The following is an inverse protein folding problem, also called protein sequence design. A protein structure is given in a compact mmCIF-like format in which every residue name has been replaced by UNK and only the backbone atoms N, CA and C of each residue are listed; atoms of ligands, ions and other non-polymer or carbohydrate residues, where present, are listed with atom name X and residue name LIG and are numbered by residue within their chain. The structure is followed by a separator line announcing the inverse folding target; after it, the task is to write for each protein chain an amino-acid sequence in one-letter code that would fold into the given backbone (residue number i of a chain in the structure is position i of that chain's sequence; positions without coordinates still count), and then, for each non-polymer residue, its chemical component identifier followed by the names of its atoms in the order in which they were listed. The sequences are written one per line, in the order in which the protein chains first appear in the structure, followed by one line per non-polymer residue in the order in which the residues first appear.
data_IF_935793518698
#
_entry.id   IF_935793518698
#
_cell.length_a   1.000
_cell.length_b   1.000
_cell.length_c   1.000
_cell.angle_alpha   90.00
_cell.angle_beta   90.00
_cell.angle_gamma   90.00
#
_symmetry.space_group_name_H-M   'P 1'
#
loop_
_entity.id
_entity.type
_entity.pdbx_description
1 polymer ?
#
# COMPACT_ATOMS: atom_id res chain seq x y z
N UNK A 1 25.39 3.12 -13.45
CA UNK A 1 24.29 4.04 -12.97
C UNK A 1 22.88 3.95 -13.42
N UNK A 2 23.29 3.23 -15.13
CA UNK A 2 21.86 3.87 -15.73
C UNK A 2 21.40 2.26 -16.31
N UNK A 3 22.01 1.00 -15.24
CA UNK A 3 20.92 -0.29 -15.67
C UNK A 3 20.20 -1.00 -14.44
N UNK A 4 20.45 0.62 -13.41
CA UNK A 4 19.90 -0.24 -12.06
C UNK A 4 18.08 -0.57 -12.58
N UNK A 5 17.97 -0.01 -13.19
CA UNK A 5 16.35 -0.12 -13.37
C UNK A 5 15.50 -1.11 -14.64
N UNK A 6 16.91 -1.69 -15.61
CA UNK A 6 16.76 -2.90 -16.13
C UNK A 6 16.61 -3.95 -15.71
N UNK A 7 16.57 -4.02 -14.27
CA UNK A 7 16.37 -5.17 -13.43
C UNK A 7 15.59 -5.09 -12.16
N UNK A 8 14.67 -6.25 -11.69
CA UNK A 8 13.83 -5.94 -10.88
C UNK A 8 14.68 -6.22 -9.69
N UNK A 9 13.94 -4.95 -9.10
CA UNK A 9 14.55 -3.86 -7.63
C UNK A 9 13.87 -4.83 -6.71
N UNK A 10 14.19 -5.13 -5.12
CA UNK A 10 13.71 -5.87 -4.07
C UNK A 10 13.29 -4.21 -3.51
N UNK A 11 11.81 -4.07 -3.15
CA UNK A 11 10.92 -3.16 -2.24
C UNK A 11 11.31 -3.47 -1.24
N UNK A 12 10.78 -5.29 -0.86
CA UNK A 12 11.04 -5.86 0.27
C UNK A 12 11.54 -6.97 0.94
N UNK A 13 12.32 -6.82 1.73
CA UNK A 13 13.09 -8.39 1.96
C UNK A 13 12.12 -9.33 3.05
N UNK A 14 12.54 -10.83 3.08
CA UNK A 14 12.51 -11.69 3.91
C UNK A 14 13.88 -12.31 4.55
N UNK A 15 13.53 -12.43 6.27
CA UNK A 15 15.11 -13.45 6.26
C UNK A 15 14.28 -14.75 5.96
N UNK A 16 15.96 -15.62 5.86
CA UNK A 16 16.02 -17.30 5.83
C UNK A 16 16.69 -17.61 7.06
N UNK A 17 16.68 -19.10 6.76
CA UNK A 17 17.22 -19.67 7.86
C UNK A 17 18.44 -20.06 7.83
N UNK A 18 18.92 -19.17 6.69
CA UNK A 18 20.87 -19.01 6.78
C UNK A 18 21.17 -18.18 7.50
N UNK A 19 22.10 -18.74 7.81
CA UNK A 19 23.24 -17.83 9.06
C UNK A 19 24.42 -18.12 9.44
N UNK A 20 25.29 -17.15 9.53
CA UNK A 20 26.64 -17.44 10.29
C UNK A 20 26.33 -16.99 11.49
N UNK A 21 27.22 -17.86 12.60
CA UNK A 21 27.90 -17.68 14.03
C UNK A 21 28.32 -17.09 14.37
N UNK A 22 28.11 -15.68 15.20
CA UNK A 22 28.62 -14.96 15.42
C UNK A 22 28.91 -15.07 17.12
N UNK A 23 30.04 -14.68 18.25
CA UNK A 23 30.74 -14.76 19.45
C UNK A 23 29.66 -12.90 19.65
N UNK A 24 28.52 -13.04 20.87
CA UNK A 24 28.29 -12.31 21.25
C UNK A 24 28.45 -12.27 22.71
N UNK A 25 29.10 -11.08 23.27
CA UNK A 25 29.56 -10.93 24.44
C UNK A 25 28.67 -9.90 25.35
N UNK A 26 27.71 -10.86 26.31
CA UNK A 26 26.60 -10.61 26.87
C UNK A 26 26.96 -11.14 28.65
N UNK A 27 25.89 -11.19 29.19
CA UNK A 27 25.50 -11.12 30.82
C UNK A 27 24.97 -12.49 31.46
N UNK A 28 25.47 -12.99 32.35
CA UNK A 28 25.08 -14.57 32.81
C UNK A 28 23.63 -14.22 33.05
N UNK A 29 22.63 -15.04 32.81
CA UNK A 29 21.51 -15.11 33.15
C UNK A 29 20.85 -16.36 33.46
N UNK A 30 19.45 -16.07 34.83
CA UNK A 30 18.49 -17.70 34.86
C UNK A 30 17.62 -17.10 34.17
N UNK A 31 16.68 -17.79 33.87
CA UNK A 31 15.16 -17.93 33.27
C UNK A 31 14.80 -18.67 34.67
N UNK A 32 13.66 -17.63 34.88
CA UNK A 32 13.04 -18.38 36.06
C UNK A 32 10.87 -18.30 35.80
N UNK A 33 10.15 -18.93 36.57
CA UNK A 33 8.73 -17.91 36.16
C UNK A 33 8.83 -17.55 37.29
N UNK A 34 7.89 -16.15 37.15
CA UNK A 34 7.24 -15.14 38.07
C UNK A 34 6.49 -15.88 38.39
N UNK A 35 6.48 -15.84 40.14
CA UNK A 35 5.16 -16.20 41.10
C UNK A 35 4.22 -15.21 40.79
N UNK A 36 4.48 -13.68 40.51
CA UNK A 36 3.56 -12.86 40.25
C UNK A 36 2.66 -13.11 38.90
N UNK A 37 3.52 -13.49 37.71
CA UNK A 37 2.69 -13.13 36.34
C UNK A 37 2.65 -14.30 35.71
N UNK A 38 3.46 -15.80 36.24
CA UNK A 38 3.38 -16.72 35.66
C UNK A 38 4.04 -16.76 34.08
N UNK A 39 4.20 -15.96 33.73
CA UNK A 39 5.61 -15.74 32.80
C UNK A 39 7.25 -15.79 33.12
N UNK A 40 7.91 -16.01 32.11
CA UNK A 40 9.28 -15.77 31.92
C UNK A 40 9.87 -14.46 32.33
N UNK A 41 11.09 -14.67 33.47
CA UNK A 41 11.30 -13.78 33.89
C UNK A 41 13.22 -13.86 34.10
N UNK A 42 13.74 -12.84 33.48
CA UNK A 42 14.94 -13.10 33.03
C UNK A 42 16.15 -12.54 34.17
N UNK A 43 16.85 -13.21 35.22
CA UNK A 43 17.68 -12.60 36.42
C UNK A 43 18.80 -12.15 35.67
N UNK A 44 19.39 -11.41 35.25
CA UNK A 44 20.75 -11.34 35.07
C UNK A 44 21.72 -11.22 36.19
N UNK A 45 22.28 -11.62 35.95
CA UNK A 45 24.08 -11.95 37.34
C UNK A 45 24.96 -11.06 37.14
N UNK A 46 25.20 -10.19 38.38
CA UNK A 46 25.65 -8.35 37.96
C UNK A 46 27.03 -9.13 37.90
N UNK A 47 27.82 -8.58 36.91
CA UNK A 47 29.52 -8.50 37.08
C UNK A 47 29.79 -10.33 36.36
N UNK A 48 29.24 -10.65 35.76
CA UNK A 48 29.24 -12.34 35.09
C UNK A 48 29.26 -12.47 33.43
N UNK A 49 30.44 -11.63 33.25
CA UNK A 49 30.27 -11.83 31.57
C UNK A 49 30.49 -13.28 31.21
N UNK A 50 29.38 -13.76 29.90
CA UNK A 50 29.30 -14.53 28.94
C UNK A 50 29.46 -14.24 27.84
N UNK A 51 29.89 -15.05 27.09
CA UNK A 51 30.22 -15.21 25.44
C UNK A 51 29.02 -16.26 24.76
N UNK A 52 28.27 -15.52 24.18
CA UNK A 52 27.15 -16.44 23.70
C UNK A 52 27.61 -16.58 22.28
N UNK A 53 27.40 -17.98 21.85
CA UNK A 53 27.46 -18.15 20.12
C UNK A 53 26.02 -18.08 19.55
N UNK A 54 25.90 -17.32 18.79
CA UNK A 54 24.49 -16.83 18.79
C UNK A 54 24.63 -16.74 16.81
N UNK A 55 23.32 -17.47 17.00
CA UNK A 55 22.99 -17.38 14.91
C UNK A 55 22.82 -15.39 14.58
N UNK A 56 23.44 -15.03 13.36
CA UNK A 56 23.13 -13.77 12.52
C UNK A 56 22.89 -14.48 11.46
N UNK A 57 21.76 -13.86 11.16
CA UNK A 57 20.78 -14.04 10.21
C UNK A 57 21.09 -12.90 9.42
N UNK A 58 21.72 -12.63 8.14
CA UNK A 58 22.56 -11.53 7.69
C UNK A 58 22.48 -12.03 6.13
N UNK A 59 21.19 -13.31 5.60
CA UNK A 59 21.16 -13.50 4.29
C UNK A 59 19.41 -13.23 4.01
N UNK A 60 19.06 -11.98 4.33
CA UNK A 60 17.71 -11.81 3.36
C UNK A 60 17.71 -12.17 1.75
N UNK A 61 16.63 -12.57 1.20
CA UNK A 61 16.21 -12.78 0.46
C UNK A 61 15.05 -11.81 -0.05
N UNK A 62 14.97 -11.09 -1.70
CA UNK A 62 13.86 -10.68 -2.04
C UNK A 62 11.93 -10.74 -1.15
N UNK A 63 11.54 -10.67 -0.85
CA UNK A 63 9.98 -10.29 -0.89
C UNK A 63 9.15 -10.47 -1.61
N UNK A 64 9.50 -8.78 -2.21
CA UNK A 64 8.72 -8.24 -3.36
C UNK A 64 9.64 -7.14 -3.83
N UNK A 65 9.44 -7.30 -5.43
CA UNK A 65 10.59 -6.75 -6.73
C UNK A 65 9.50 -6.29 -7.56
N UNK A 66 10.07 -4.73 -8.05
CA UNK A 66 9.33 -3.93 -9.23
C UNK A 66 10.42 -3.79 -10.09
N UNK A 67 9.70 -3.65 -11.02
CA UNK A 67 10.51 -2.80 -12.44
C UNK A 67 10.24 -1.01 -12.12
N UNK A 68 11.31 -0.81 -11.98
CA UNK A 68 11.35 0.52 -11.08
C UNK A 68 11.20 1.60 -12.43
N UNK A 69 9.93 2.81 -12.46
CA UNK A 69 9.53 3.61 -13.53
C UNK A 69 10.76 4.49 -14.13
N UNK A 70 10.66 5.28 -14.95
CA UNK A 70 11.56 6.33 -15.53
C UNK A 70 11.24 7.66 -13.82
N UNK A 71 10.01 7.68 -13.97
CA UNK A 71 9.70 8.68 -13.00
C UNK A 71 8.20 8.44 -12.23
N UNK A 72 7.83 9.09 -11.09
CA UNK A 72 6.51 8.78 -9.81
C UNK A 72 6.36 9.80 -10.48
N UNK A 73 4.92 10.52 -10.75
CA UNK A 73 3.85 11.08 -10.43
C UNK A 73 2.82 11.00 -9.38
N UNK A 74 3.06 12.65 -8.70
CA UNK A 74 2.49 12.96 -7.42
C UNK A 74 1.53 13.98 -7.70
N UNK A 75 0.16 13.94 -7.25
CA UNK A 75 -0.86 14.74 -7.48
C UNK A 75 -0.65 16.06 -6.52
N UNK A 76 -0.87 17.06 -6.75
CA UNK A 76 -1.06 18.02 -5.89
C UNK A 76 -1.67 17.89 -4.60
N UNK A 77 -2.75 17.32 -4.59
CA UNK A 77 -3.62 17.05 -3.37
C UNK A 77 -2.57 16.59 -2.05
N UNK A 78 -1.53 15.30 -2.37
CA UNK A 78 -0.96 15.05 -1.70
C UNK A 78 0.23 15.33 -1.13
N UNK A 79 -0.18 16.87 -0.84
CA UNK A 79 1.11 18.02 -0.80
C UNK A 79 2.27 17.64 1.07
N UNK A 80 1.49 16.75 1.83
CA UNK A 80 2.53 15.96 2.71
C UNK A 80 3.30 15.41 2.52
N UNK A 81 2.61 14.44 0.80
CA UNK A 81 3.49 13.26 0.46
C UNK A 81 4.84 13.91 0.03
N UNK A 82 4.74 14.88 -1.00
CA UNK A 82 5.73 16.06 -1.71
C UNK A 82 6.28 16.50 -0.67
N UNK A 83 5.92 17.07 0.81
CA UNK A 83 7.05 18.03 1.47
C UNK A 83 7.57 16.84 2.18
N UNK A 84 7.65 15.90 2.49
CA UNK A 84 8.63 14.80 2.80
C UNK A 84 9.44 14.14 2.06
N UNK A 85 8.95 13.86 0.74
CA UNK A 85 9.95 14.05 -0.20
C UNK A 85 10.87 14.84 -0.38
N UNK A 86 10.80 16.22 -0.35
CA UNK A 86 11.24 17.48 -0.23
C UNK A 86 12.31 17.74 1.10
N UNK A 87 11.57 16.81 2.19
CA UNK A 87 12.81 16.88 3.16
C UNK A 87 14.22 16.07 3.14
N UNK A 88 13.54 14.73 2.49
CA UNK A 88 14.85 13.65 2.06
C UNK A 88 15.91 14.71 0.43
N UNK A 89 15.45 15.98 0.08
CA UNK A 89 16.49 16.19 -0.82
C UNK A 89 16.00 15.74 -1.64
N UNK A 90 14.27 14.86 -2.41
CA UNK A 90 14.40 14.78 -3.72
C UNK A 90 14.77 15.65 -4.53
N UNK A 91 14.89 15.68 -5.44
CA UNK A 91 14.75 16.31 -6.77
C UNK A 91 13.40 16.20 -7.03
N UNK A 92 12.38 17.14 -7.53
CA UNK A 92 10.93 16.95 -8.32
C UNK A 92 10.93 18.13 -9.05
N UNK A 93 10.16 17.83 -10.54
CA UNK A 93 9.89 18.88 -11.38
C UNK A 93 8.15 19.11 -10.73
N UNK A 94 7.82 20.44 -10.65
CA UNK A 94 6.41 21.18 -10.24
C UNK A 94 5.97 21.46 -11.66
N UNK A 95 5.29 20.61 -11.76
CA UNK A 95 4.19 21.23 -13.13
C UNK A 95 3.54 22.55 -13.41
N UNK A 96 3.57 23.25 -14.37
CA UNK A 96 3.38 24.67 -14.16
C UNK A 96 1.89 24.50 -14.81
N UNK A 97 1.19 23.87 -15.20
CA UNK A 97 0.12 23.59 -16.05
C UNK A 97 -0.49 22.18 -16.03
N UNK A 98 -1.98 22.24 -16.12
CA UNK A 98 -2.54 20.99 -16.11
C UNK A 98 -1.86 20.14 -17.55
N UNK A 99 -1.26 19.01 -17.33
CA UNK A 99 -0.43 17.98 -17.91
C UNK A 99 -1.09 17.00 -18.26
N UNK A 100 -1.21 16.15 -19.27
CA UNK A 100 -1.51 14.86 -20.12
C UNK A 100 -0.46 14.31 -20.13
N UNK A 101 -0.57 12.60 -19.21
CA UNK A 101 0.49 11.74 -19.31
C UNK A 101 0.13 10.30 -19.08
N UNK A 102 1.21 9.48 -20.12
CA UNK A 102 0.98 8.28 -20.15
C UNK A 102 1.39 7.75 -18.98
N UNK A 103 0.76 7.17 -18.42
CA UNK A 103 1.23 6.52 -16.74
C UNK A 103 0.70 4.79 -16.10
N UNK A 104 1.32 4.04 -15.66
CA UNK A 104 1.02 2.83 -15.45
C UNK A 104 0.43 3.22 -13.73
N UNK A 105 -0.74 2.77 -13.30
CA UNK A 105 -1.31 2.72 -12.09
C UNK A 105 -1.45 2.03 -11.58
N UNK A 106 -2.06 1.57 -10.44
CA UNK A 106 -1.89 0.78 -9.03
C UNK A 106 -3.09 1.18 -9.05
N UNK A 107 -3.76 -0.48 -8.55
CA UNK A 107 -5.55 -0.72 -7.96
C UNK A 107 -5.04 -1.82 -7.13
N UNK A 108 -5.95 -0.99 -6.05
CA UNK A 108 -6.11 -2.25 -4.75
C UNK A 108 -7.28 -2.86 -5.22
N UNK A 109 -7.53 -3.99 -4.81
CA UNK A 109 -8.04 -5.10 -4.49
C UNK A 109 -7.80 -5.88 -3.04
N UNK A 110 -9.02 -6.41 -2.40
CA UNK A 110 -8.91 -7.68 -1.45
C UNK A 110 -7.76 -6.73 -0.05
N UNK A 111 -7.86 -5.20 -0.02
CA UNK A 111 -7.71 -4.75 1.22
C UNK A 111 -7.38 -5.04 2.47
N UNK A 112 -6.86 -5.44 3.76
CA UNK A 112 -6.65 -5.83 4.90
C UNK A 112 -6.28 -4.74 5.83
N UNK A 113 -7.11 -4.55 6.67
CA UNK A 113 -6.62 -3.61 7.97
C UNK A 113 -5.52 -4.38 9.13
N UNK A 114 -4.77 -3.78 9.51
CA UNK A 114 -4.48 -3.80 10.71
C UNK A 114 -5.30 -3.98 12.17
N UNK A 115 -5.52 -4.40 13.13
CA UNK A 115 -6.37 -4.36 14.23
C UNK A 115 -6.17 -3.21 15.04
N UNK A 116 -5.37 -2.90 14.98
CA UNK A 116 -4.37 -1.79 15.99
C UNK A 116 -3.98 -0.44 15.40
N UNK A 117 -3.60 0.81 15.31
CA UNK A 117 -3.11 2.06 15.03
C UNK A 117 -1.49 1.37 15.79
N UNK A 118 -0.26 1.63 14.78
CA UNK A 118 1.13 1.96 14.94
C UNK A 118 1.12 3.19 14.83
N UNK A 119 2.17 3.88 15.98
CA UNK A 119 2.73 5.30 16.24
C UNK A 119 1.92 6.38 15.36
N UNK A 120 0.35 6.36 15.91
CA UNK A 120 -0.58 6.83 15.47
C UNK A 120 -1.30 6.87 14.16
N UNK A 121 -0.84 5.76 13.49
CA UNK A 121 -1.50 5.66 11.95
C UNK A 121 -1.94 3.94 11.72
N UNK A 122 -3.22 4.36 11.11
CA UNK A 122 -3.82 2.59 10.64
C UNK A 122 -2.65 1.88 9.90
N UNK A 123 -2.25 0.92 9.66
CA UNK A 123 -1.43 0.17 8.43
C UNK A 123 -2.46 -0.15 7.83
N UNK A 124 -1.97 -0.81 6.36
CA UNK A 124 -2.73 -2.18 5.71
C UNK A 124 -1.98 -3.23 6.31
N UNK A 125 -2.24 -4.17 6.54
CA UNK A 125 -1.46 -5.63 6.74
C UNK A 125 -1.81 -6.42 5.38
N UNK A 126 -2.61 -6.36 4.34
CA UNK A 126 -2.79 -7.28 3.68
C UNK A 126 -3.78 -6.76 2.26
N UNK A 127 -2.73 -6.63 0.86
CA UNK A 127 -3.65 -6.65 0.09
C UNK A 127 -3.50 -6.83 -1.52
N UNK A 128 -4.18 -7.04 -2.52
CA UNK A 128 -3.19 -7.51 -3.68
C UNK A 128 -3.79 -5.97 -4.97
N UNK A 129 -2.54 -6.38 -5.84
CA UNK A 129 -2.39 -5.20 -6.77
C UNK A 129 -2.74 -5.46 -8.63
N UNK A 130 -3.28 -4.95 -8.74
CA UNK A 130 -3.34 -5.07 -10.07
C UNK A 130 -2.87 -3.60 -11.39
N UNK A 131 -2.24 -3.67 -12.05
CA UNK A 131 -1.61 -2.65 -12.53
C UNK A 131 -2.33 -2.68 -14.25
N UNK A 132 -2.28 -0.86 -14.34
CA UNK A 132 -2.94 -0.50 -15.77
C UNK A 132 -2.21 0.50 -16.58
N UNK A 133 -1.76 0.31 -17.52
CA UNK A 133 -1.50 1.63 -18.63
C UNK A 133 -2.76 2.35 -18.76
N UNK A 134 -2.56 3.50 -18.63
CA UNK A 134 -3.80 4.61 -18.96
C UNK A 134 -3.25 5.78 -19.19
N UNK A 135 -3.48 7.14 -19.55
CA UNK A 135 -3.20 8.07 -20.09
C UNK A 135 -4.31 9.29 -18.85
N UNK A 136 -3.10 10.33 -17.81
CA UNK A 136 -3.79 10.27 -16.48
C UNK A 136 -3.20 11.83 -16.80
N UNK A 137 -4.59 12.55 -16.56
CA UNK A 137 -4.35 14.09 -16.11
C UNK A 137 -4.13 14.33 -14.77
N UNK A 138 -3.13 15.60 -14.75
CA UNK A 138 -2.54 16.00 -13.90
C UNK A 138 -2.44 17.64 -13.57
N UNK A 139 -2.90 18.20 -12.18
CA UNK A 139 -3.19 19.33 -12.05
C UNK A 139 -2.06 20.62 -12.09
N UNK A 140 -2.10 21.49 -12.57
CA UNK A 140 -0.85 22.18 -11.72
C UNK A 140 -0.62 22.19 -10.20
N UNK A 141 0.99 22.44 -10.00
CA UNK A 141 1.26 21.94 -8.99
C UNK A 141 1.57 20.42 -8.44
N UNK A 142 0.89 20.05 -9.18
CA UNK A 142 1.70 17.81 -8.99
C UNK A 142 3.14 18.12 -9.57
N UNK A 143 3.82 17.17 -8.75
CA UNK A 143 5.25 16.64 -9.24
C UNK A 143 5.20 15.47 -9.65
N UNK A 144 6.64 15.53 -10.70
CA UNK A 144 7.22 14.55 -11.37
C UNK A 144 8.55 14.49 -10.49
N UNK A 145 8.89 12.90 -10.26
CA UNK A 145 9.93 13.03 -9.55
C UNK A 145 10.56 11.89 -10.47
N UNK A 146 11.81 12.58 -11.25
CA UNK A 146 12.82 11.35 -11.52
C UNK A 146 13.76 10.31 -11.09
N UNK A 147 13.58 9.20 -11.42
CA UNK A 147 15.11 8.09 -10.98
C UNK A 147 15.98 8.02 -11.22
N UNK A 148 16.32 9.21 -12.50
CA UNK A 148 17.77 9.39 -12.44
C UNK A 148 18.27 10.05 -11.13
N UNK A 149 18.02 10.40 -10.65
CA UNK A 149 19.10 10.83 -9.21
C UNK A 149 19.49 10.13 -8.10
N UNK A 150 20.61 10.46 -7.10
CA UNK A 150 20.88 9.77 -6.09
C UNK A 150 20.12 8.92 -5.09
N UNK A 151 18.92 9.52 -4.90
CA UNK A 151 18.11 9.39 -3.93
C UNK A 151 17.11 7.82 -4.46
N UNK A 152 17.02 7.51 -5.69
CA UNK A 152 16.23 6.55 -6.67
C UNK A 152 15.77 5.39 -5.91
N UNK A 153 16.48 5.21 -4.57
CA UNK A 153 16.58 3.57 -4.56
C UNK A 153 15.59 3.94 -3.46
N UNK A 154 15.92 5.32 -2.13
CA UNK A 154 14.83 5.44 -1.46
C UNK A 154 13.58 6.07 -1.75
N UNK A 155 13.60 6.76 -3.13
CA UNK A 155 12.20 6.99 -3.85
C UNK A 155 11.64 6.02 -3.93
N UNK A 156 12.28 4.39 -4.40
CA UNK A 156 11.27 3.71 -4.57
C UNK A 156 10.81 2.48 -3.08
N UNK A 157 11.51 2.66 -2.79
CA UNK A 157 10.77 2.27 -1.20
C UNK A 157 9.92 3.09 -0.62
N UNK A 158 9.79 4.61 -0.69
CA UNK A 158 8.74 5.14 -0.19
C UNK A 158 7.69 5.18 -1.13
N UNK A 159 7.82 5.11 -2.42
CA UNK A 159 6.32 5.18 -3.25
C UNK A 159 5.71 3.77 -4.11
N UNK A 160 6.75 2.67 -3.65
CA UNK A 160 6.38 1.20 -4.02
C UNK A 160 5.10 1.03 -2.78
N UNK A 161 3.80 0.49 -3.50
CA UNK A 161 3.30 -0.11 -2.11
C UNK A 161 3.52 -1.20 -1.35
N UNK A 162 4.28 -2.36 -2.13
CA UNK A 162 5.10 -3.39 -0.92
C UNK A 162 6.26 -3.01 -0.58
N UNK A 163 6.56 -1.89 -0.47
CA UNK A 163 7.70 -1.69 0.80
C UNK A 163 7.13 -1.48 2.00
N UNK A 164 7.61 -1.81 2.70
CA UNK A 164 7.27 -2.11 4.56
C UNK A 164 6.77 -0.64 5.21
N UNK A 165 8.45 0.14 4.38
CA UNK A 165 8.58 2.04 4.66
C UNK A 165 7.85 2.71 3.71
N UNK A 166 6.88 2.26 2.93
CA UNK A 166 6.05 3.30 1.84
C UNK A 166 5.15 4.00 2.44
N UNK A 167 4.85 5.23 2.21
CA UNK A 167 3.83 6.20 2.40
C UNK A 167 2.39 5.31 2.85
N UNK A 168 1.96 4.41 2.06
CA UNK A 168 0.96 3.70 1.36
C UNK A 168 1.08 2.84 2.86
N UNK A 169 2.20 2.31 3.75
CA UNK A 169 2.33 1.37 4.79
C UNK A 169 1.95 2.60 5.97
N UNK A 170 2.75 3.59 6.02
CA UNK A 170 2.46 4.36 7.18
C UNK A 170 1.37 5.33 6.69
N UNK A 171 0.59 4.63 5.84
CA UNK A 171 -0.96 5.08 5.93
C UNK A 171 -1.22 6.81 5.55
N UNK A 172 -0.15 7.04 4.51
CA UNK A 172 -0.20 8.49 4.17
C UNK A 172 -1.93 8.72 3.18
N UNK A 173 -2.01 7.37 2.58
CA UNK A 173 -2.94 7.35 1.62
C UNK A 173 -3.93 6.77 1.81
N UNK A 174 -4.34 6.43 3.29
CA UNK A 174 -5.63 5.75 3.73
C UNK A 174 -7.05 6.37 2.88
N UNK A 175 -6.81 7.59 2.45
CA UNK A 175 -8.43 8.39 2.16
C UNK A 175 -8.42 7.62 1.17
N UNK A 176 -8.24 6.88 0.33
CA UNK A 176 -7.65 6.65 -1.25
C UNK A 176 -9.12 4.93 -1.06
N UNK A 177 -8.81 4.33 0.35
CA UNK A 177 -9.76 3.09 1.00
C UNK A 177 -11.61 3.52 1.11
N UNK A 178 -11.36 5.00 1.58
CA UNK A 178 -12.85 5.00 1.96
C UNK A 178 -13.48 5.26 0.93
N UNK A 179 -15.10 5.28 1.09
CA UNK A 179 -16.50 5.44 0.60
C UNK A 179 -16.57 6.67 1.25
N UNK A 180 -16.24 7.93 0.35
CA UNK A 180 -16.54 8.83 0.80
C UNK A 180 -18.13 10.10 0.38
N UNK A 181 -18.72 9.12 -0.47
CA UNK A 181 -19.74 9.44 -0.87
C UNK A 181 -21.18 8.26 -1.28
N UNK A 182 -22.12 8.55 -0.67
CA UNK A 182 -23.21 7.38 -0.81
C UNK A 182 -24.65 8.17 -1.73
N UNK A 183 -25.99 6.80 -1.83
CA UNK A 183 -26.84 7.43 -1.93
C UNK A 183 -27.78 7.80 -1.18
N UNK A 184 -28.93 7.56 -1.15
CA UNK A 184 -30.25 8.35 -0.11
C UNK A 184 -30.47 6.74 -0.88
N UNK A 185 -31.07 5.79 0.38
CA UNK A 185 -31.96 4.78 0.06
C UNK A 185 -33.08 4.70 -0.93
N UNK A 186 -34.00 5.69 -0.58
CA UNK A 186 -35.36 5.62 -1.04
C UNK A 186 -35.05 6.08 -2.92
N UNK A 187 -33.76 7.54 -2.95
CA UNK A 187 -33.29 7.43 -4.38
C UNK A 187 -33.38 5.65 -5.20
N UNK A 188 -31.94 5.73 -4.78
CA UNK A 188 -31.04 4.37 -5.18
C UNK A 188 -31.92 3.21 -4.98
N UNK A 189 -33.12 3.19 -4.35
CA UNK A 189 -34.46 1.97 -4.65
C UNK A 189 -34.68 2.36 -6.18
N UNK A 190 -35.56 3.31 -6.48
CA UNK A 190 -35.96 3.83 -7.53
C UNK A 190 -34.86 3.76 -8.81
N UNK A 191 -33.81 3.79 -8.63
CA UNK A 191 -32.80 3.66 -10.33
C UNK A 191 -32.41 2.26 -10.19
N UNK A 192 -32.09 1.82 -8.79
CA UNK A 192 -31.43 0.27 -9.01
C UNK A 192 -32.93 -0.38 -9.94
N UNK A 193 -34.12 -0.24 -9.33
CA UNK A 193 -35.18 -1.22 -10.38
C UNK A 193 -34.92 -0.87 -11.68
N UNK A 194 -34.97 0.87 -11.99
CA UNK A 194 -34.67 0.89 -13.43
C UNK A 194 -33.24 0.38 -14.12
N UNK A 195 -32.26 0.66 -13.78
CA UNK A 195 -31.42 -0.11 -14.32
C UNK A 195 -31.50 -1.63 -14.77
N UNK A 196 -31.84 -2.48 -13.78
CA UNK A 196 -32.91 -3.82 -13.57
C UNK A 196 -33.65 -4.05 -14.86
N UNK A 197 -34.49 -2.96 -14.91
CA UNK A 197 -35.33 -2.95 -16.06
C UNK A 197 -35.04 -2.84 -17.99
N UNK A 198 -33.83 -2.16 -17.69
CA UNK A 198 -33.34 -1.50 -18.99
C UNK A 198 -32.10 -3.23 -18.93
N UNK A 199 -31.54 -3.94 -18.11
CA UNK A 199 -30.20 -4.68 -18.75
C UNK A 199 -30.41 -6.05 -17.68
N UNK A 200 -31.12 -6.52 -18.50
CA UNK A 200 -31.29 -8.12 -17.71
C UNK A 200 -29.45 -8.94 -17.38
N UNK A 201 -28.58 -8.52 -18.02
CA UNK A 201 -27.54 -9.00 -17.44
C UNK A 201 -26.30 -8.44 -16.25
N UNK A 202 -27.32 -7.09 -16.07
CA UNK A 202 -27.18 -7.12 -14.66
C UNK A 202 -27.59 -7.72 -13.77
N UNK A 203 -28.81 -7.83 -13.52
CA UNK A 203 -29.84 -8.77 -12.46
C UNK A 203 -29.21 -9.85 -12.22
N UNK A 204 -28.52 -10.82 -13.72
CA UNK A 204 -27.96 -11.81 -13.56
C UNK A 204 -26.54 -11.77 -12.55
N UNK A 205 -25.81 -10.43 -12.68
CA UNK A 205 -24.51 -10.04 -11.83
C UNK A 205 -24.97 -9.86 -10.39
N UNK A 206 -26.32 -9.35 -10.35
CA UNK A 206 -26.79 -8.79 -8.85
C UNK A 206 -27.06 -10.74 -8.13
N UNK A 207 -27.95 -11.10 -8.99
CA UNK A 207 -27.98 -12.47 -8.22
C UNK A 207 -26.90 -13.29 -7.77
N UNK A 208 -25.79 -13.36 -8.51
CA UNK A 208 -24.85 -14.05 -8.61
C UNK A 208 -23.52 -13.41 -7.33
N UNK A 209 -24.04 -11.92 -7.33
CA UNK A 209 -23.25 -11.44 -6.18
C UNK A 209 -24.30 -11.60 -5.02
N UNK A 210 -25.48 -11.84 -4.73
CA UNK A 210 -26.04 -11.91 -3.12
C UNK A 210 -25.99 -13.35 -3.27
N UNK A 211 -25.57 -14.63 -4.68
CA UNK A 211 -25.44 -16.13 -4.06
C UNK A 211 -23.89 -15.99 -3.43
N UNK A 212 -22.85 -15.62 -3.88
CA UNK A 212 -21.08 -15.16 -3.26
C UNK A 212 -21.48 -14.48 -2.07
N UNK A 213 -22.34 -13.92 -1.60
CA UNK A 213 -22.36 -12.70 -0.66
C UNK A 213 -23.34 -13.02 0.37
N UNK A 214 -23.33 -14.37 1.00
CA UNK A 214 -25.21 -14.52 1.79
C UNK A 214 -25.14 -13.29 2.91
N UNK A 215 -24.58 -12.63 3.59
CA UNK A 215 -24.91 -11.69 4.72
C UNK A 215 -25.15 -10.19 3.91
N UNK A 216 -25.11 -10.17 2.47
CA UNK A 216 -25.52 -8.79 1.97
C UNK A 216 -26.75 -8.73 2.11
N UNK A 217 -27.74 -10.28 1.40
CA UNK A 217 -29.18 -10.48 1.53
C UNK A 217 -30.36 -9.78 2.63
N UNK A 218 -29.24 -9.52 4.20
CA UNK A 218 -29.66 -9.03 4.93
C UNK A 218 -29.46 -7.64 4.94
N UNK A 219 -29.01 -6.68 4.18
CA UNK A 219 -28.61 -5.49 4.28
C UNK A 219 -29.28 -4.52 3.27
N UNK A 220 -29.91 -3.87 3.22
CA UNK A 220 -30.69 -3.20 2.18
C UNK A 220 -29.47 -2.03 1.60
N UNK A 221 -28.78 -1.51 2.22
CA UNK A 221 -27.72 -0.91 2.53
C UNK A 221 -26.47 -0.98 1.26
N UNK A 222 -25.88 -2.43 1.72
CA UNK A 222 -24.82 -2.97 0.88
C UNK A 222 -25.40 -3.36 -0.41
N UNK A 223 -27.01 -3.55 -0.54
CA UNK A 223 -27.37 -4.16 -1.99
C UNK A 223 -27.94 -2.91 -2.44
N UNK A 224 -27.86 -1.79 -2.17
CA UNK A 224 -28.55 -0.63 -2.97
C UNK A 224 -26.98 0.15 -3.35
N UNK A 225 -25.67 -0.27 -2.36
CA UNK A 225 -24.40 0.46 -2.76
C UNK A 225 -23.92 -0.47 -4.40
N UNK A 226 -24.30 -1.62 -4.04
CA UNK A 226 -23.86 -2.73 -5.56
C UNK A 226 -24.57 -1.89 -6.40
N UNK A 227 -25.60 -1.33 -6.58
CA UNK A 227 -25.88 -0.86 -7.85
C UNK A 227 -24.89 1.10 -7.95
N UNK A 228 -25.05 1.21 -6.63
CA UNK A 228 -24.69 3.04 -6.63
C UNK A 228 -22.94 2.92 -7.35
N UNK A 229 -22.18 1.71 -6.79
CA UNK A 229 -20.80 1.84 -7.15
C UNK A 229 -21.01 1.20 -8.94
N UNK A 230 -22.60 1.30 -9.87
CA UNK A 230 -22.20 1.03 -10.98
C UNK A 230 -22.79 1.98 -12.30
N UNK A 231 -22.97 3.39 -11.07
CA UNK A 231 -23.40 4.80 -11.30
C UNK A 231 -22.18 5.78 -11.60
N UNK A 232 -22.80 6.71 -12.61
CA UNK A 232 -21.28 7.68 -13.28
C UNK A 232 -21.07 8.48 -11.96
N UNK A 233 -21.57 8.15 -10.52
CA UNK A 233 -21.48 9.21 -8.84
C UNK A 233 -20.56 8.53 -8.51
N UNK A 234 -20.43 7.32 -8.80
CA UNK A 234 -19.22 6.30 -8.01
C UNK A 234 -17.76 7.23 -8.57
N UNK A 235 -17.08 6.91 -7.20
CA UNK A 235 -15.95 7.58 -7.17
C UNK A 235 -15.04 6.63 -8.16
N UNK A 236 -14.73 6.59 -9.18
CA UNK A 236 -13.82 6.01 -9.50
C UNK A 236 -11.99 5.50 -8.82
N UNK A 237 -11.53 7.08 -8.06
CA UNK A 237 -10.45 7.10 -7.52
C UNK A 237 -10.42 6.09 -6.16
N UNK A 238 -11.69 5.60 -6.01
CA UNK A 238 -11.79 4.41 -4.62
C UNK A 238 -10.32 3.13 -4.85
N UNK A 239 -9.72 2.92 -4.09
CA UNK A 239 -8.71 1.85 -4.27
C UNK A 239 -7.71 2.22 -5.30
N UNK A 240 -7.60 3.64 -5.95
CA UNK A 240 -6.68 3.68 -7.05
C UNK A 240 -5.41 4.40 -6.17
N UNK A 241 -4.36 4.01 -6.42
CA UNK A 241 -3.19 4.31 -5.83
C UNK A 241 -2.46 5.91 -6.46
N UNK A 242 -2.64 6.79 -5.83
CA UNK A 242 -2.69 8.38 -6.78
C UNK A 242 -1.64 8.59 -6.94
N UNK A 243 -0.21 8.28 -6.86
CA UNK A 243 1.08 7.87 -7.14
C UNK A 243 1.01 7.15 -8.73
N UNK A 244 1.28 7.75 -9.69
CA UNK A 244 1.77 7.40 -11.20
C UNK A 244 2.67 6.75 -11.53
N UNK A 245 3.46 6.04 -12.40
CA UNK A 245 4.61 5.95 -12.59
C UNK A 245 4.70 5.94 -14.54
N UNK A 246 5.41 6.73 -14.56
CA UNK A 246 5.93 7.37 -16.09
C UNK A 246 6.75 5.38 -16.52
N UNK A 247 6.29 5.26 -17.32
CA UNK A 247 7.30 3.77 -17.71
C UNK A 247 7.82 4.45 -19.35
N UNK A 248 9.08 3.78 -19.51
CA UNK A 248 9.62 3.63 -21.15
C UNK A 248 8.58 3.43 -21.99
N UNK A 249 8.77 3.95 -23.20
CA UNK A 249 7.43 3.71 -24.48
C UNK A 249 8.09 2.23 -24.44
N UNK A 250 9.15 1.26 -24.63
CA UNK A 250 10.02 0.67 -24.31
C UNK A 250 9.24 -0.95 -24.02
N UNK A 251 8.95 -0.36 -22.63
CA UNK A 251 7.97 -1.32 -21.94
C UNK A 251 6.50 -1.57 -22.55
#
# INVERSE_FOLDING_TARGET
QSNFREQPFAVAYRNTDQHDTVKFLGVEYDVVKSDLTGGDWFQYHKGENRTFNLPWYRYPEPAAEVMLPEAYVIPVQWKTVIERLELHGIEMITLEQATVLPTQTYYFTDVKWRNRPYEGRMGISDFELQSRKETTTFSSGSVIVPMDQPAARLIAWMLEPESPDSFLQWGFFNAIFEQKEYAETYVMEVKARRMLENDPELREAFDAFLADNPGVKNSSWAQLNWFYQRTKWWDEKKNVYPVKRIISAKD
#
